data_IF_807660274781
#
_entry.id   IF_807660274781
#
_cell.length_a   1.000
_cell.length_b   1.000
_cell.length_c   1.000
_cell.angle_alpha   90.00
_cell.angle_beta   90.00
_cell.angle_gamma   90.00
#
_symmetry.space_group_name_H-M   'P 1'
#
loop_
_entity.id
_entity.type
_entity.pdbx_description
1 polymer ?
#
# COMPACT_ATOMS: atom_id res chain seq x y z
N UNK A 1 36.87 3.87 4.51
CA UNK A 1 36.51 2.51 3.78
C UNK A 1 36.20 2.28 2.71
N UNK A 2 36.75 1.28 1.78
CA UNK A 2 36.58 0.97 0.26
C UNK A 2 35.03 0.01 0.55
N UNK A 3 33.83 0.55 0.11
CA UNK A 3 32.55 -0.04 0.76
C UNK A 3 32.23 -0.46 -0.91
N UNK A 4 33.57 -1.27 -1.67
CA UNK A 4 32.93 -2.11 -2.99
C UNK A 4 32.90 -3.90 -2.43
N UNK A 5 31.61 -3.96 -3.31
CA UNK A 5 30.91 -5.26 -3.55
C UNK A 5 31.00 -5.81 -5.01
N UNK A 6 31.47 -6.91 -5.42
CA UNK A 6 31.52 -7.67 -6.66
C UNK A 6 29.96 -8.01 -6.73
N UNK A 7 28.96 -6.96 -7.57
CA UNK A 7 27.56 -7.14 -7.81
C UNK A 7 27.08 -8.73 -8.91
N UNK A 8 28.68 -9.24 -9.45
CA UNK A 8 28.46 -10.28 -10.10
C UNK A 8 29.04 -11.27 -9.44
N UNK A 9 29.37 -11.12 -8.19
CA UNK A 9 29.26 -12.46 -7.14
C UNK A 9 28.05 -13.09 -6.82
N UNK A 10 28.67 -14.78 -6.82
CA UNK A 10 27.57 -15.83 -6.40
C UNK A 10 26.82 -15.04 -5.50
N UNK A 11 26.76 -14.40 -4.26
CA UNK A 11 26.68 -14.53 -2.83
C UNK A 11 25.37 -12.84 -3.41
N UNK A 12 25.63 -11.88 -3.90
CA UNK A 12 25.05 -11.03 -4.52
C UNK A 12 23.63 -10.99 -5.58
N UNK A 13 23.75 -12.41 -6.15
CA UNK A 13 23.29 -12.75 -7.29
C UNK A 13 21.89 -14.05 -6.21
N UNK A 14 22.63 -14.98 -5.47
CA UNK A 14 21.68 -15.12 -4.38
C UNK A 14 20.47 -14.12 -3.68
N UNK A 15 21.35 -13.29 -3.37
CA UNK A 15 20.61 -12.15 -2.35
C UNK A 15 19.52 -11.45 -3.45
N UNK A 16 19.49 -10.84 -4.61
CA UNK A 16 18.64 -10.76 -5.56
C UNK A 16 17.41 -11.73 -5.99
N UNK A 17 18.01 -12.92 -6.19
CA UNK A 17 17.27 -14.03 -6.58
C UNK A 17 15.94 -14.27 -4.98
N UNK A 18 16.48 -14.02 -4.46
CA UNK A 18 15.83 -14.10 -2.82
C UNK A 18 14.54 -13.16 -3.09
N UNK A 19 14.74 -11.65 -3.28
CA UNK A 19 13.69 -10.78 -3.56
C UNK A 19 11.86 -11.26 -4.10
N UNK A 20 12.66 -12.02 -5.42
CA UNK A 20 11.50 -12.47 -5.82
C UNK A 20 10.42 -13.07 -4.63
N UNK A 21 10.80 -13.97 -4.14
CA UNK A 21 9.71 -14.58 -2.88
C UNK A 21 9.16 -13.64 -2.16
N UNK A 22 9.78 -12.17 -1.56
CA UNK A 22 10.09 -11.24 -0.81
C UNK A 22 8.86 -9.87 -1.59
N UNK A 23 8.12 -10.17 -2.77
CA UNK A 23 7.35 -8.68 -3.20
C UNK A 23 6.70 -8.31 -2.22
N UNK A 24 5.90 -9.50 -1.84
CA UNK A 24 4.53 -9.11 -0.82
C UNK A 24 4.80 -9.26 0.39
N UNK A 25 4.39 -8.12 1.25
CA UNK A 25 4.06 -8.36 2.74
C UNK A 25 3.70 -9.00 3.80
N UNK A 26 2.39 -9.90 2.56
CA UNK A 26 1.77 -10.97 3.36
C UNK A 26 2.73 -12.43 3.45
N UNK A 27 3.61 -12.96 2.46
CA UNK A 27 4.49 -13.54 2.73
C UNK A 27 5.38 -13.62 3.83
N UNK A 28 5.42 -12.17 4.59
CA UNK A 28 6.46 -12.03 5.75
C UNK A 28 5.92 -12.19 6.92
N UNK A 29 5.09 -13.42 7.68
CA UNK A 29 4.62 -13.45 8.71
C UNK A 29 5.72 -13.24 9.95
N UNK A 30 6.68 -13.32 9.42
CA UNK A 30 7.79 -13.33 10.81
C UNK A 30 8.40 -12.26 10.73
N UNK A 31 8.23 -11.07 9.79
CA UNK A 31 8.84 -9.71 9.83
C UNK A 31 8.74 -8.47 10.56
N UNK A 32 9.62 -8.03 11.33
CA UNK A 32 9.50 -6.33 11.70
C UNK A 32 9.07 -5.39 10.78
N UNK A 33 8.30 -5.30 10.30
CA UNK A 33 7.43 -4.40 9.45
C UNK A 33 7.93 -3.30 9.19
N UNK A 34 8.31 -2.49 10.56
CA UNK A 34 8.92 -1.40 10.45
C UNK A 34 10.10 -1.16 10.26
N UNK A 35 11.51 -2.33 10.85
CA UNK A 35 12.79 -1.92 10.40
C UNK A 35 12.71 -2.00 8.77
N UNK A 36 12.18 -2.57 8.32
CA UNK A 36 12.24 -3.07 6.39
C UNK A 36 11.09 -2.00 5.48
N UNK A 37 10.43 -1.13 6.38
CA UNK A 37 9.93 -0.30 5.97
C UNK A 37 10.57 1.28 5.14
N UNK A 38 10.57 1.32 4.08
CA UNK A 38 11.02 2.64 3.44
C UNK A 38 10.41 3.90 3.45
N UNK A 39 10.59 4.99 3.91
CA UNK A 39 9.74 6.02 3.56
C UNK A 39 9.06 6.58 5.07
N UNK A 40 10.48 6.33 6.35
CA UNK A 40 9.87 6.47 7.43
C UNK A 40 9.41 8.01 7.73
N UNK A 41 9.69 9.05 7.10
CA UNK A 41 9.01 10.14 6.88
C UNK A 41 7.49 10.15 6.13
N UNK A 42 7.19 8.98 5.66
CA UNK A 42 5.75 8.68 5.45
C UNK A 42 4.91 8.03 6.44
N UNK A 43 5.48 7.40 7.40
CA UNK A 43 5.05 6.61 8.60
C UNK A 43 4.78 7.81 9.75
N UNK A 44 5.84 8.80 9.92
CA UNK A 44 5.29 9.82 10.71
C UNK A 44 3.98 10.89 10.32
N UNK A 45 3.92 10.87 8.98
CA UNK A 45 2.18 11.80 8.50
C UNK A 45 1.14 10.50 9.03
N UNK A 46 1.33 9.33 9.07
CA UNK A 46 0.02 8.68 9.30
C UNK A 46 0.17 8.25 10.58
N UNK A 47 1.08 8.34 11.59
CA UNK A 47 0.60 7.99 12.67
C UNK A 47 -0.47 9.24 13.73
N UNK A 48 -0.50 10.25 13.14
CA UNK A 48 -1.32 10.74 13.58
C UNK A 48 -2.71 10.38 14.07
N UNK A 49 -3.65 11.01 15.33
CA UNK A 49 -4.67 10.52 15.79
C UNK A 49 -6.22 10.69 14.74
N UNK A 50 -5.74 11.56 13.25
CA UNK A 50 -6.69 11.51 12.34
C UNK A 50 -7.16 10.85 11.81
N UNK A 51 -8.62 10.66 11.23
CA UNK A 51 -9.22 9.68 10.38
C UNK A 51 -8.31 9.77 8.84
N UNK A 52 -7.95 8.74 8.53
CA UNK A 52 -6.89 8.69 7.26
C UNK A 52 -7.29 7.82 6.61
N UNK A 53 -7.72 7.76 4.97
CA UNK A 53 -7.87 6.97 3.80
C UNK A 53 -6.38 7.23 3.44
N UNK A 54 -5.93 6.09 3.10
CA UNK A 54 -4.47 5.87 2.45
C UNK A 54 -4.80 5.52 0.92
N UNK A 55 -4.46 6.38 -0.26
CA UNK A 55 -4.82 5.98 -1.41
C UNK A 55 -3.84 5.59 -1.75
N UNK A 56 -3.57 4.81 -3.08
CA UNK A 56 -2.89 4.16 -3.60
C UNK A 56 -3.13 2.85 -4.42
N UNK A 57 -2.62 2.96 -5.58
CA UNK A 57 -2.64 1.79 -6.68
C UNK A 57 -2.13 0.34 -6.60
N UNK A 58 -1.87 -0.46 -6.26
CA UNK A 58 -1.92 -1.72 -6.09
C UNK A 58 -0.13 -1.93 -6.10
N UNK A 59 0.62 -2.19 -5.51
CA UNK A 59 2.07 -2.37 -5.29
C UNK A 59 2.59 -1.33 -4.61
N UNK A 60 2.06 -0.41 -4.20
CA UNK A 60 2.07 1.28 -3.50
C UNK A 60 2.71 1.20 -2.25
N UNK A 61 2.44 -0.21 -1.54
CA UNK A 61 3.25 -0.35 -0.37
C UNK A 61 1.94 -0.06 1.08
N UNK A 62 0.45 -0.13 1.02
CA UNK A 62 -0.37 0.21 1.63
C UNK A 62 -0.19 -0.88 2.64
N UNK A 63 -0.27 -1.80 2.44
CA UNK A 63 -0.68 -3.28 3.27
C UNK A 63 1.05 -3.19 4.01
N UNK A 64 2.30 -2.86 3.97
CA UNK A 64 3.35 -2.70 4.59
C UNK A 64 3.50 -1.28 5.53
N UNK A 65 2.86 -0.38 4.74
CA UNK A 65 2.69 0.90 6.10
C UNK A 65 1.90 0.76 6.69
N UNK A 66 0.56 0.26 6.69
CA UNK A 66 -0.44 -0.31 7.61
C UNK A 66 -0.24 -1.11 8.86
N UNK A 67 0.93 -2.14 8.66
CA UNK A 67 1.52 -3.25 9.64
C UNK A 67 2.87 -2.71 9.98
N UNK A 68 3.74 -1.99 9.71
CA UNK A 68 4.42 -0.55 10.17
C UNK A 68 4.02 0.07 11.04
N UNK A 69 2.94 0.96 10.92
CA UNK A 69 2.51 1.47 11.59
C UNK A 69 1.85 0.73 12.85
N UNK A 70 1.40 -0.72 12.61
CA UNK A 70 1.05 -1.35 13.91
C UNK A 70 1.78 -1.54 15.08
N UNK A 71 2.92 -1.80 14.06
CA UNK A 71 4.29 -1.81 15.33
C UNK A 71 4.92 -0.84 16.09
N UNK A 72 4.82 0.24 15.30
CA UNK A 72 4.98 1.50 15.63
C UNK A 72 4.34 1.76 17.06
N UNK A 73 2.94 1.75 16.50
CA UNK A 73 2.10 2.58 17.95
C UNK A 73 2.25 1.38 19.07
N UNK A 74 2.61 -0.35 18.81
CA UNK A 74 2.19 -1.00 19.78
C UNK A 74 4.05 -0.72 20.31
N UNK A 75 4.97 0.08 19.79
CA UNK A 75 6.04 0.19 20.47
C UNK A 75 6.33 1.62 21.13
N UNK A 76 5.02 2.60 21.21
CA UNK A 76 4.81 3.57 21.25
C UNK A 76 4.73 3.64 22.68
N UNK A 77 5.13 4.64 23.67
CA UNK A 77 4.83 4.77 25.30
C UNK A 77 3.41 5.01 25.99
N UNK A 78 3.01 5.25 24.96
CA UNK A 78 0.98 5.72 24.48
C UNK A 78 0.57 4.62 24.60
N UNK A 79 -0.32 3.85 25.14
CA UNK A 79 -1.45 3.46 25.43
C UNK A 79 -1.99 3.08 24.13
N UNK A 80 -1.79 2.79 23.39
CA UNK A 80 -2.70 3.07 21.46
C UNK A 80 -2.93 1.37 21.69
N UNK A 81 -3.92 0.79 21.09
CA UNK A 81 -4.55 -0.33 20.59
C UNK A 81 -4.50 -0.72 18.97
N UNK A 82 -3.43 -0.76 18.06
CA UNK A 82 -3.56 -1.04 17.25
C UNK A 82 -4.28 -2.47 16.37
N UNK A 83 -4.97 -2.18 15.65
CA UNK A 83 -5.98 -3.59 15.23
C UNK A 83 -5.74 -3.38 13.87
N UNK A 84 -5.34 -4.51 13.07
CA UNK A 84 -5.23 -4.23 11.83
C UNK A 84 -6.17 -5.72 11.11
N UNK A 85 -6.60 -5.36 10.51
CA UNK A 85 -8.00 -6.45 9.79
C UNK A 85 -7.80 -5.70 8.14
N UNK A 86 -7.91 -7.19 7.83
CA UNK A 86 -7.67 -7.41 6.17
C UNK A 86 -8.88 -7.97 5.48
N UNK A 87 -9.69 -6.77 4.94
CA UNK A 87 -10.91 -6.79 4.28
C UNK A 87 -11.68 -8.09 3.60
N UNK A 88 -10.87 -8.28 3.03
CA UNK A 88 -10.72 -9.91 1.86
C UNK A 88 -11.29 -10.74 2.62
N UNK A 89 -10.85 -11.45 4.09
CA UNK A 89 -10.89 -12.42 4.88
C UNK A 89 -12.62 -12.17 5.05
N UNK A 90 -13.44 -11.30 4.77
CA UNK A 90 -14.81 -11.42 5.63
C UNK A 90 -15.49 -11.05 4.21
N UNK A 91 -15.52 -11.52 3.30
CA UNK A 91 -15.89 -11.66 2.02
C UNK A 91 -17.29 -12.63 2.27
N UNK A 92 -18.49 -12.42 2.17
CA UNK A 92 -19.60 -13.11 2.13
C UNK A 92 -19.65 -14.23 1.42
N UNK A 93 -19.65 -15.28 1.51
CA UNK A 93 -19.90 -16.78 0.88
C UNK A 93 -20.98 -16.28 -0.11
N UNK A 94 -21.93 -16.03 -0.03
CA UNK A 94 -23.17 -15.63 -1.17
C UNK A 94 -22.86 -14.65 -1.67
N UNK A 95 -23.22 -14.31 -2.85
CA UNK A 95 -23.66 -13.16 -3.54
C UNK A 95 -24.70 -12.79 -2.66
N UNK A 96 -24.59 -11.72 -2.33
CA UNK A 96 -26.02 -10.97 -1.92
C UNK A 96 -26.23 -9.43 -2.39
N UNK A 97 -27.37 -9.56 -2.89
CA UNK A 97 -27.21 -8.48 -3.92
C UNK A 97 -28.14 -7.11 -3.12
N UNK A 98 -27.72 -7.27 -1.49
CA UNK A 98 -28.57 -6.24 -0.80
C UNK A 98 -26.73 -5.69 0.02
N UNK A 99 -26.80 -4.79 -1.09
CA UNK A 99 -26.02 -3.90 -0.16
C UNK A 99 -25.57 -3.73 1.17
N UNK A 100 -26.59 -3.32 2.12
CA UNK A 100 -26.82 -3.30 3.25
C UNK A 100 -26.24 -4.55 4.42
N UNK A 101 -27.14 -5.42 4.02
CA UNK A 101 -26.98 -6.93 4.36
C UNK A 101 -25.27 -7.10 4.38
N UNK A 102 -24.28 -6.99 3.15
CA UNK A 102 -23.27 -7.05 3.00
C UNK A 102 -22.90 -5.86 4.06
N UNK A 103 -22.52 -4.69 3.97
CA UNK A 103 -21.89 -3.71 4.77
C UNK A 103 -22.22 -3.96 6.08
N UNK A 104 -23.61 -4.81 6.67
CA UNK A 104 -23.78 -4.91 8.13
C UNK A 104 -22.89 -6.29 8.75
N UNK A 105 -22.81 -7.32 7.85
CA UNK A 105 -21.59 -8.50 7.79
C UNK A 105 -20.31 -7.99 7.89
N UNK A 106 -20.13 -7.09 7.27
CA UNK A 106 -18.62 -6.22 7.20
C UNK A 106 -18.41 -5.39 8.20
N UNK A 107 -19.73 -4.71 8.62
CA UNK A 107 -18.98 -3.87 9.81
C UNK A 107 -18.85 -4.77 11.14
N UNK A 108 -19.94 -6.50 11.39
CA UNK A 108 -20.11 -7.04 12.03
C UNK A 108 -18.66 -7.77 12.52
N UNK A 109 -18.09 -8.25 11.46
CA UNK A 109 -16.38 -8.86 11.51
C UNK A 109 -15.56 -7.50 12.56
N UNK A 110 -15.78 -6.46 11.50
CA UNK A 110 -14.71 -5.33 12.34
C UNK A 110 -15.15 -5.05 13.72
N UNK A 111 -16.19 -5.35 14.63
CA UNK A 111 -16.59 -4.85 16.08
C UNK A 111 -15.72 -5.93 16.37
N UNK A 112 -16.13 -7.14 15.72
CA UNK A 112 -15.93 -8.45 16.52
C UNK A 112 -13.90 -8.22 17.01
N UNK A 113 -13.33 -8.29 15.32
CA UNK A 113 -11.74 -8.42 15.75
C UNK A 113 -11.92 -7.44 16.41
N UNK A 114 -11.74 -6.32 16.48
CA UNK A 114 -11.67 -5.17 17.43
C UNK A 114 -12.05 -5.75 19.13
N UNK A 115 -12.87 -5.48 18.90
CA UNK A 115 -13.20 -6.58 20.81
C UNK A 115 -12.48 -7.73 20.89
N UNK A 116 -12.03 -8.50 19.87
CA UNK A 116 -10.80 -9.84 20.28
C UNK A 116 -9.41 -8.97 20.60
N UNK A 117 -9.29 -7.89 20.12
CA UNK A 117 -7.93 -7.59 20.59
C UNK A 117 -7.57 -6.76 21.99
N UNK A 118 -8.55 -5.75 22.14
CA UNK A 118 -8.94 -5.41 23.23
C UNK A 118 -8.94 -6.48 24.47
N UNK A 119 -9.56 -7.60 24.17
CA UNK A 119 -9.87 -8.86 25.41
C UNK A 119 -8.74 -9.63 25.15
N UNK A 120 -8.09 -10.19 24.21
CA UNK A 120 -6.90 -10.79 24.36
C UNK A 120 -5.49 -9.84 25.65
N UNK A 121 -5.92 -8.28 25.49
CA UNK A 121 -5.09 -7.43 26.29
C UNK A 121 -5.73 -7.01 27.67
N UNK A 122 -7.22 -7.79 27.61
CA UNK A 122 -7.57 -7.26 28.80
C UNK A 122 -7.83 -8.44 29.66
N UNK A 123 -6.95 -9.47 29.61
CA UNK A 123 -7.40 -11.30 30.37
C UNK A 123 -8.48 -11.25 31.52
N UNK A 124 -8.26 -10.63 32.81
CA UNK A 124 -9.39 -11.19 33.12
C UNK A 124 -10.44 -10.01 33.19
N UNK A 125 -10.67 -9.47 32.25
CA UNK A 125 -12.33 -8.74 31.82
C UNK A 125 -13.45 -10.79 30.45
N UNK A 126 -12.16 -11.42 29.97
CA UNK A 126 -12.36 -12.18 28.78
C UNK A 126 -13.38 -13.14 28.81
N UNK A 127 -13.74 -13.84 30.84
CA UNK A 127 -14.96 -14.17 31.23
C UNK A 127 -16.34 -13.34 30.70
N UNK A 128 -16.70 -12.28 30.98
CA UNK A 128 -17.82 -11.51 31.39
C UNK A 128 -18.38 -11.24 29.55
N UNK A 129 -17.58 -11.02 28.63
CA UNK A 129 -17.96 -10.25 27.35
C UNK A 129 -18.04 -11.57 26.51
N UNK A 130 -17.53 -12.92 26.33
CA UNK A 130 -17.65 -13.58 25.26
C UNK A 130 -19.11 -13.93 24.52
N UNK A 131 -20.03 -13.69 25.48
CA UNK A 131 -21.32 -14.23 25.34
C UNK A 131 -21.74 -13.09 24.65
N UNK A 132 -21.29 -12.03 24.86
CA UNK A 132 -21.87 -11.05 24.14
C UNK A 132 -21.32 -10.55 22.82
N UNK A 133 -20.08 -10.94 22.57
CA UNK A 133 -19.34 -10.55 21.21
C UNK A 133 -20.25 -11.70 20.15
N UNK A 134 -20.72 -12.90 20.51
CA UNK A 134 -21.21 -13.85 19.86
C UNK A 134 -22.84 -13.09 19.91
N UNK A 135 -22.98 -12.20 20.01
CA UNK A 135 -24.40 -11.70 20.05
C UNK A 135 -24.66 -10.87 19.32
N UNK A 136 -23.59 -9.74 19.10
CA UNK A 136 -23.30 -8.15 18.54
C UNK A 136 -24.22 -8.26 17.06
N UNK A 137 -25.08 -7.66 16.48
CA UNK A 137 -26.08 -7.76 15.95
C UNK A 137 -26.14 -6.14 16.04
N UNK A 138 -26.26 -5.22 14.42
CA UNK A 138 -25.82 -3.90 14.97
C UNK A 138 -26.73 -2.63 15.03
N UNK A 139 -28.23 -3.15 14.44
CA UNK A 139 -29.55 -2.37 15.16
C UNK A 139 -30.11 -3.36 15.79
N UNK A 140 -30.56 -3.39 17.19
CA UNK A 140 -30.07 -2.48 18.33
C UNK A 140 -29.39 -2.51 19.01
N UNK A 141 -28.23 -3.14 18.74
CA UNK A 141 -27.16 -3.51 20.21
C UNK A 141 -26.03 -1.92 19.76
N UNK A 142 -26.18 -1.06 18.78
CA UNK A 142 -25.38 0.14 18.28
C UNK A 142 -24.78 0.20 20.27
N UNK A 143 -25.77 0.78 21.23
CA UNK A 143 -25.85 1.08 22.32
C UNK A 143 -24.40 0.28 23.31
N UNK A 144 -25.01 -1.17 23.25
CA UNK A 144 -24.34 -2.07 23.26
C UNK A 144 -22.37 -2.14 23.40
N UNK A 145 -22.53 -2.56 21.94
CA UNK A 145 -21.02 -1.33 21.06
C UNK A 145 -19.95 -0.77 21.72
N UNK A 146 -21.18 0.63 21.78
CA UNK A 146 -20.70 1.56 22.57
C UNK A 146 -20.35 1.41 23.81
N UNK A 147 -21.00 1.21 25.24
CA UNK A 147 -20.71 0.98 25.84
C UNK A 147 -19.62 0.04 26.30
N UNK A 148 -19.67 -0.93 25.65
CA UNK A 148 -18.00 -1.76 25.67
C UNK A 148 -17.10 -0.93 24.99
N UNK A 149 -16.82 -0.43 23.84
CA UNK A 149 -15.80 0.42 23.76
C UNK A 149 -15.63 1.65 24.47
N UNK A 150 -16.10 1.97 25.35
CA UNK A 150 -16.47 3.02 26.87
C UNK A 150 -15.36 2.09 27.35
N UNK A 151 -15.70 1.25 28.27
CA UNK A 151 -14.82 0.19 28.99
C UNK A 151 -14.07 0.22 28.67
N UNK A 152 -13.34 -0.11 27.31
CA UNK A 152 -12.07 -0.84 26.93
C UNK A 152 -11.19 0.92 26.81
N UNK A 153 -11.43 1.86 26.58
CA UNK A 153 -11.29 3.56 26.55
C UNK A 153 -10.40 3.73 27.98
N UNK A 154 -11.01 3.48 28.93
CA UNK A 154 -10.04 3.22 30.04
C UNK A 154 -8.77 2.51 30.24
N UNK A 155 -8.85 1.67 29.74
CA UNK A 155 -7.47 0.53 29.51
C UNK A 155 -6.49 1.22 28.59
N UNK A 156 -6.76 1.92 27.77
CA UNK A 156 -6.49 2.05 26.21
C UNK A 156 -6.41 4.19 25.98
N UNK A 157 -5.76 4.68 25.68
CA UNK A 157 -5.89 6.05 25.03
C UNK A 157 -6.60 6.28 24.13
N UNK A 158 -6.41 5.16 23.08
CA UNK A 158 -7.30 5.36 21.71
C UNK A 158 -6.63 3.66 20.77
N UNK A 159 -7.70 3.28 20.34
CA UNK A 159 -7.60 2.09 19.42
C UNK A 159 -7.62 2.61 17.54
N UNK A 160 -6.76 1.84 17.40
CA UNK A 160 -6.27 2.40 15.79
C UNK A 160 -6.67 1.09 15.43
N UNK A 161 -7.90 1.53 14.31
CA UNK A 161 -8.84 0.38 13.59
C UNK A 161 -7.89 0.60 12.15
N UNK A 162 -6.85 -0.29 12.00
CA UNK A 162 -6.31 -0.61 10.50
C UNK A 162 -7.27 -1.24 9.57
N UNK A 163 -7.37 -0.53 8.63
CA UNK A 163 -8.59 -1.39 7.88
C UNK A 163 -7.77 -1.66 6.35
N UNK A 164 -7.33 -2.39 5.44
CA UNK A 164 -6.69 -2.74 4.59
C UNK A 164 -7.40 -3.32 3.30
N UNK A 165 -7.37 -3.30 2.22
CA UNK A 165 -8.08 -3.49 1.00
C UNK A 165 -9.93 -3.42 1.09
N UNK A 166 -9.70 -1.90 1.60
CA UNK A 166 -11.10 -1.61 1.20
C UNK A 166 -11.54 -1.65 -0.03
N UNK A 167 -11.05 -1.09 -0.92
CA UNK A 167 -11.34 -1.32 -2.47
C UNK A 167 -11.92 -2.98 -2.86
N UNK A 168 -11.61 -3.91 -2.14
CA UNK A 168 -12.66 -5.33 -2.68
C UNK A 168 -13.94 -5.31 -2.06
N UNK A 169 -14.48 -4.19 -1.26
CA UNK A 169 -15.85 -4.28 -0.83
C UNK A 169 -16.42 -3.55 -2.01
N UNK A 170 -17.92 -4.07 -2.19
CA UNK A 170 -18.48 -3.61 -3.22
C UNK A 170 -18.80 -2.22 -3.31
N UNK A 171 -18.45 -1.32 -4.28
CA UNK A 171 -19.03 0.26 -4.22
C UNK A 171 -19.54 0.66 -3.47
N UNK A 172 -21.21 0.28 -3.85
CA UNK A 172 -22.26 0.30 -3.22
C UNK A 172 -22.79 -0.05 -2.15
N UNK A 173 -21.62 -0.86 -1.11
CA UNK A 173 -21.84 -1.41 -0.17
C UNK A 173 -20.77 -0.18 0.91
N UNK A 174 -19.91 -0.07 0.54
CA UNK A 174 -18.54 0.77 1.29
C UNK A 174 -19.17 2.23 1.59
N UNK A 175 -19.54 3.23 1.26
CA UNK A 175 -20.68 4.17 1.95
C UNK A 175 -21.33 3.84 3.15
N UNK A 176 -22.03 2.98 2.75
CA UNK A 176 -23.21 1.87 4.21
C UNK A 176 -21.98 1.68 5.15
N UNK A 177 -21.14 0.66 4.79
CA UNK A 177 -19.88 0.69 5.82
C UNK A 177 -19.38 1.85 6.48
N UNK A 178 -18.86 2.80 5.92
CA UNK A 178 -18.70 4.31 6.28
C UNK A 178 -19.23 4.47 7.06
N UNK A 179 -20.61 4.41 7.18
CA UNK A 179 -21.35 5.48 7.84
C UNK A 179 -21.55 4.82 9.18
N UNK A 180 -21.85 3.41 9.31
CA UNK A 180 -21.75 2.50 10.60
C UNK A 180 -20.32 2.53 11.03
N UNK A 181 -19.33 3.03 10.79
CA UNK A 181 -17.78 3.43 11.35
C UNK A 181 -17.86 4.88 11.97
N UNK A 182 -18.47 5.66 10.70
CA UNK A 182 -18.62 6.77 11.40
C UNK A 182 -19.60 6.69 12.83
N UNK A 183 -20.85 6.92 12.46
CA UNK A 183 -21.58 6.47 14.10
C UNK A 183 -21.19 5.51 14.75
N UNK A 184 -20.50 4.70 14.99
CA UNK A 184 -20.07 3.51 15.91
C UNK A 184 -18.47 3.78 16.87
N UNK A 185 -17.33 4.18 15.58
CA UNK A 185 -16.15 4.62 16.19
C UNK A 185 -15.83 5.75 16.25
N UNK A 186 -15.75 6.90 15.15
CA UNK A 186 -15.63 8.11 15.51
C UNK A 186 -15.86 8.79 16.81
N UNK A 187 -16.90 9.16 17.61
CA UNK A 187 -17.17 9.30 18.56
C UNK A 187 -16.33 8.46 19.99
N UNK A 188 -15.56 7.49 19.58
CA UNK A 188 -15.03 7.05 20.97
C UNK A 188 -13.53 6.56 20.71
N UNK A 189 -12.82 7.44 20.41
CA UNK A 189 -11.38 7.62 20.77
C UNK A 189 -10.88 6.65 19.86
N UNK A 190 -11.67 5.85 18.74
CA UNK A 190 -11.11 4.98 17.47
C UNK A 190 -10.79 5.69 16.47
N UNK A 191 -9.46 5.47 16.25
CA UNK A 191 -8.81 6.46 15.12
C UNK A 191 -8.99 5.42 13.64
N UNK A 192 -9.85 5.91 12.64
CA UNK A 192 -9.57 5.02 11.43
C UNK A 192 -8.53 5.28 10.01
N UNK A 193 -8.03 4.15 9.89
CA UNK A 193 -6.56 4.18 8.70
C UNK A 193 -7.30 3.23 8.07
N UNK A 194 -7.86 3.69 6.65
CA UNK A 194 -8.07 2.97 5.60
C UNK A 194 -7.18 2.81 4.32
N UNK A 195 -6.71 1.89 3.70
CA UNK A 195 -6.09 1.65 2.37
C UNK A 195 -6.75 1.30 1.43
N UNK A 196 -6.65 1.90 0.49
CA UNK A 196 -7.79 1.98 -0.86
C UNK A 196 -7.50 2.36 -1.80
N UNK A 197 -7.75 2.01 -2.99
CA UNK A 197 -7.59 2.07 -4.51
C UNK A 197 -8.48 3.64 -4.83
N UNK A 198 -7.68 5.03 -5.47
CA UNK A 198 -8.64 5.93 -5.64
C UNK A 198 -10.09 5.68 -6.22
N UNK A 199 -9.79 4.81 -7.53
CA UNK A 199 -10.82 4.95 -7.91
C UNK A 199 -12.01 3.87 -8.14
N UNK A 200 -11.27 2.86 -7.34
CA UNK A 200 -12.63 1.93 -6.78
C UNK A 200 -13.16 2.03 -4.80
N UNK A 201 -12.94 3.68 -4.59
CA UNK A 201 -13.30 3.91 -3.31
C UNK A 201 -14.94 4.91 -3.79
N UNK A 202 -15.64 4.12 -2.41
CA UNK A 202 -16.69 5.51 -2.54
C UNK A 202 -17.22 5.54 -1.23
N UNK A 203 -16.99 6.29 -0.35
CA UNK A 203 -17.10 6.49 1.12
C UNK A 203 -18.05 7.33 1.56
N UNK A 204 -18.32 8.09 0.17
CA UNK A 204 -19.90 8.74 0.46
C UNK A 204 -20.56 8.83 -0.35
N UNK A 205 -22.22 8.46 -0.10
CA UNK A 205 -23.58 8.76 -1.26
C UNK A 205 -23.66 9.81 -1.47
N UNK A 206 -24.17 10.18 -2.54
CA UNK A 206 -25.11 11.38 -3.28
C UNK A 206 -26.08 12.64 -2.45
N UNK A 207 -26.83 11.54 -1.27
CA UNK A 207 -27.37 11.74 -0.42
C UNK A 207 -26.55 11.93 0.97
N UNK A 208 -25.37 12.03 1.09
CA UNK A 208 -24.17 12.44 1.86
C UNK A 208 -23.90 11.49 3.21
N UNK A 209 -24.24 10.10 2.80
CA UNK A 209 -24.63 9.47 4.01
C UNK A 209 -22.96 8.55 3.41
N UNK A 210 -22.15 8.57 4.91
CA UNK A 210 -20.75 7.67 4.98
C UNK A 210 -19.70 8.94 5.25
N UNK A 211 -18.79 8.66 5.25
CA UNK A 211 -17.79 9.61 5.78
C UNK A 211 -17.10 10.65 4.37
N UNK A 212 -17.25 11.81 4.90
CA UNK A 212 -16.90 12.96 4.26
C UNK A 212 -15.44 13.49 4.09
N UNK A 213 -14.77 13.44 3.22
CA UNK A 213 -13.63 13.59 2.59
C UNK A 213 -13.36 14.88 3.28
N UNK A 214 -11.86 15.19 4.39
CA UNK A 214 -12.04 16.74 4.01
C UNK A 214 -12.84 17.29 5.99
N UNK A 215 -14.03 16.65 6.00
CA UNK A 215 -14.43 16.58 7.08
C UNK A 215 -14.36 15.43 8.40
N UNK A 216 -15.09 14.18 7.71
CA UNK A 216 -14.96 13.35 9.22
C UNK A 216 -13.39 12.73 8.33
N UNK A 217 -12.70 12.30 7.38
CA UNK A 217 -11.69 11.69 7.28
C UNK A 217 -10.57 12.65 6.19
N UNK A 218 -9.71 12.24 6.10
CA UNK A 218 -8.73 13.19 5.34
C UNK A 218 -7.59 11.97 4.36
N UNK A 219 -7.98 12.07 2.85
CA UNK A 219 -6.92 11.69 1.95
C UNK A 219 -5.96 11.84 2.36
N UNK A 220 -5.15 10.57 2.11
CA UNK A 220 -3.26 10.72 1.87
C UNK A 220 -2.93 9.82 0.85
N UNK A 221 -2.77 10.38 -0.47
CA UNK A 221 -2.09 9.98 -1.51
C UNK A 221 -0.73 9.35 -1.27
N UNK A 222 -0.78 7.80 -1.67
CA UNK A 222 0.56 7.76 -1.17
C UNK A 222 1.59 7.35 -2.57
N UNK A 223 0.79 6.98 -3.54
CA UNK A 223 1.32 6.94 -4.49
C UNK A 223 1.40 8.17 -5.79
N UNK A 224 1.48 9.48 -5.22
CA UNK A 224 2.02 10.59 -5.94
C UNK A 224 2.96 11.15 -4.96
N UNK A 225 3.32 10.44 -3.66
CA UNK A 225 4.74 10.88 -3.47
C UNK A 225 6.53 10.49 -3.90
N UNK A 226 5.98 9.29 -4.73
CA UNK A 226 7.32 9.04 -5.45
C UNK A 226 7.68 9.27 -6.98
N UNK A 227 6.37 10.40 -7.68
CA UNK A 227 7.23 10.22 -9.14
C UNK A 227 8.21 11.55 -9.40
N UNK A 228 8.95 10.47 -10.30
CA UNK A 228 10.63 10.92 -10.25
C UNK A 228 10.12 12.27 -11.07
N UNK A 229 9.29 12.21 -11.76
CA UNK A 229 9.17 13.70 -12.37
C UNK A 229 8.91 14.86 -11.90
N UNK A 230 8.32 14.68 -10.62
CA UNK A 230 7.71 15.79 -9.78
C UNK A 230 9.00 16.14 -8.38
N UNK A 231 9.34 14.98 -8.15
CA UNK A 231 10.02 15.33 -6.86
C UNK A 231 11.52 14.18 -7.09
N UNK A 232 12.32 14.77 -7.98
CA UNK A 232 13.86 13.11 -8.16
C UNK A 232 14.23 13.11 -7.27
N UNK A 233 14.72 14.25 -6.01
CA UNK A 233 15.59 13.70 -4.86
C UNK A 233 14.35 12.94 -4.08
N UNK A 234 13.73 13.09 -4.07
CA UNK A 234 12.68 12.28 -2.62
C UNK A 234 12.27 11.20 -2.97
N UNK A 235 12.10 10.50 -4.36
CA UNK A 235 11.97 9.75 -5.22
C UNK A 235 13.90 8.82 -5.13
N UNK A 236 14.53 9.42 -5.25
CA UNK A 236 16.23 9.07 -5.42
C UNK A 236 16.27 8.19 -3.43
N UNK A 237 16.20 9.27 -2.86
CA UNK A 237 16.20 8.89 -1.86
C UNK A 237 15.49 7.45 -1.26
N UNK A 238 14.21 7.52 -1.49
CA UNK A 238 13.45 6.32 -0.99
C UNK A 238 13.53 4.84 -1.87
N UNK A 239 13.98 5.32 -3.09
CA UNK A 239 14.19 3.97 -3.69
C UNK A 239 15.39 3.64 -3.28
N UNK A 240 16.13 4.01 -3.04
CA UNK A 240 17.78 3.76 -2.64
C UNK A 240 17.63 3.01 -1.00
N UNK A 241 16.73 3.66 -0.49
CA UNK A 241 16.69 2.95 1.08
C UNK A 241 15.66 1.86 0.85
N UNK A 242 14.69 1.64 0.23
CA UNK A 242 13.93 0.22 -0.32
C UNK A 242 14.77 -0.52 -1.23
N UNK A 243 15.65 -0.66 -1.68
CA UNK A 243 16.35 -1.49 -2.66
C UNK A 243 17.77 -1.64 -1.08
N UNK A 244 17.97 -1.09 -0.69
CA UNK A 244 18.77 -1.52 0.24
C UNK A 244 18.35 -2.38 1.98
N UNK A 245 17.25 -1.67 1.85
CA UNK A 245 16.35 -2.29 3.36
C UNK A 245 15.79 -4.13 2.64
N UNK A 246 15.52 -4.22 1.50
CA UNK A 246 15.07 -5.11 0.84
C UNK A 246 16.32 -6.44 0.72
N UNK A 247 17.50 -5.69 -0.05
CA UNK A 247 18.62 -6.39 0.22
C UNK A 247 19.42 -7.17 1.53
N UNK A 248 19.58 -6.15 2.49
CA UNK A 248 20.18 -6.56 3.88
C UNK A 248 19.15 -7.50 4.46
N UNK A 249 17.77 -7.24 4.50
CA UNK A 249 16.74 -8.48 4.54
C UNK A 249 17.04 -9.96 4.41
N UNK A 250 17.50 -9.69 2.93
CA UNK A 250 17.97 -11.27 1.87
C UNK A 250 19.70 -11.70 2.64
N UNK A 251 20.94 -10.82 3.31
CA UNK A 251 21.85 -11.22 3.71
C UNK A 251 22.17 -9.77 4.45
N UNK A 252 21.96 -9.93 5.87
CA UNK A 252 22.16 -8.71 6.64
C UNK A 252 23.90 -8.34 6.51
N UNK A 253 24.24 -9.75 6.36
CA UNK A 253 26.14 -9.50 6.98
C UNK A 253 26.87 -9.18 5.59
N UNK A 254 26.15 -9.23 4.28
CA UNK A 254 26.39 -8.79 3.20
C UNK A 254 26.64 -7.20 2.73
N UNK A 255 25.47 -7.00 3.39
CA UNK A 255 24.49 -5.29 3.24
C UNK A 255 25.12 -4.41 4.45
N UNK A 256 25.21 -4.85 5.60
CA UNK A 256 25.55 -4.15 6.62
C UNK A 256 26.46 -2.91 6.59
N UNK A 257 27.91 -3.09 5.74
CA UNK A 257 28.97 -2.06 5.64
C UNK A 257 28.37 -0.56 4.55
N UNK A 258 27.25 -1.07 4.16
CA UNK A 258 26.70 0.51 3.64
C UNK A 258 25.63 1.14 4.56
N UNK A 259 25.46 0.77 5.47
CA UNK A 259 24.61 1.56 6.89
C UNK A 259 25.85 2.39 7.22
N UNK A 260 25.11 3.58 7.43
CA UNK A 260 25.64 4.44 7.93
C UNK A 260 25.00 5.01 9.56
N UNK A 261 25.97 4.42 10.70
CA UNK A 261 25.26 4.28 11.87
C UNK A 261 25.22 6.08 12.08
N UNK A 262 26.10 6.77 11.57
CA UNK A 262 25.69 8.23 12.25
C UNK A 262 24.32 8.54 11.88
N UNK A 263 24.31 8.75 10.40
CA UNK A 263 22.95 9.32 9.46
C UNK A 263 21.91 8.05 9.86
N UNK A 264 22.23 7.38 11.36
CA UNK A 264 21.33 6.43 11.02
C UNK A 264 20.53 5.61 9.52
N UNK A 265 20.91 6.04 8.21
CA UNK A 265 20.42 5.60 6.96
C UNK A 265 21.11 4.74 6.24
N UNK A 266 20.97 3.96 5.09
CA UNK A 266 22.13 3.26 4.12
C UNK A 266 22.75 4.76 3.60
N UNK A 267 23.93 4.39 2.77
CA UNK A 267 24.61 5.14 2.28
C UNK A 267 23.82 6.00 0.90
N UNK A 268 24.18 7.18 0.87
CA UNK A 268 23.43 8.12 -0.40
C UNK A 268 23.39 7.72 -1.49
N UNK A 269 24.38 6.80 -1.89
CA UNK A 269 24.54 6.22 -3.37
C UNK A 269 24.63 4.57 -3.38
N UNK A 270 23.87 3.97 -2.28
CA UNK A 270 24.00 2.60 -2.28
C UNK A 270 23.24 2.09 -3.59
N UNK A 271 21.94 2.40 -4.24
CA UNK A 271 21.70 1.85 -5.53
C UNK A 271 22.28 2.26 -6.55
N UNK A 272 23.31 3.19 -6.61
CA UNK A 272 24.22 2.96 -7.92
C UNK A 272 25.51 2.14 -8.05
N UNK A 273 25.88 1.18 -6.44
CA UNK A 273 26.39 0.22 -6.57
C UNK A 273 26.29 -0.57 -8.10
N UNK A 274 24.61 -0.41 -8.32
CA UNK A 274 24.15 -1.91 -9.57
C UNK A 274 23.90 -0.96 -10.12
N UNK A 275 23.26 0.62 -10.31
CA UNK A 275 22.76 1.35 -11.44
C UNK A 275 23.47 2.18 -11.88
N UNK A 276 24.15 1.93 -13.13
CA UNK A 276 24.25 3.30 -13.58
C UNK A 276 23.50 4.81 -13.41
N UNK A 277 24.07 6.33 -13.25
CA UNK A 277 22.80 6.94 -13.47
C UNK A 277 21.77 7.15 -14.25
N UNK A 278 21.96 7.07 -15.86
CA UNK A 278 20.85 7.01 -16.39
C UNK A 278 19.58 5.76 -16.42
N UNK A 279 20.35 4.50 -16.09
CA UNK A 279 19.68 3.35 -15.59
C UNK A 279 18.94 3.54 -14.89
N UNK A 280 19.16 4.15 -13.35
CA UNK A 280 18.52 4.39 -12.10
C UNK A 280 17.61 6.02 -12.75
N UNK A 281 17.71 6.96 -13.47
CA UNK A 281 16.69 7.18 -13.94
C UNK A 281 15.26 6.58 -14.66
N UNK A 282 15.87 5.75 -15.58
CA UNK A 282 14.78 4.74 -16.55
C UNK A 282 13.96 4.26 -15.67
N UNK A 283 14.45 3.30 -14.91
CA UNK A 283 13.55 2.32 -14.07
C UNK A 283 13.20 2.98 -12.68
N UNK A 284 13.43 4.47 -11.98
CA UNK A 284 12.28 5.33 -11.52
C UNK A 284 11.35 5.98 -12.50
N UNK A 285 11.42 6.08 -13.87
CA UNK A 285 10.48 6.25 -14.53
C UNK A 285 9.64 5.15 -14.43
N UNK A 286 10.14 4.18 -14.98
CA UNK A 286 9.25 2.95 -15.26
C UNK A 286 8.59 2.26 -14.42
N UNK A 287 8.91 2.55 -13.06
CA UNK A 287 8.11 2.06 -11.75
C UNK A 287 7.19 3.04 -11.37
N UNK A 288 6.97 4.28 -12.33
CA UNK A 288 6.02 5.20 -11.80
C UNK A 288 5.81 5.45 -10.50
N UNK A 289 7.33 5.44 -9.58
CA UNK A 289 6.70 5.33 -8.22
C UNK A 289 6.75 4.06 -7.55
N UNK A 290 6.22 3.25 -7.79
CA UNK A 290 5.72 1.82 -7.47
C UNK A 290 7.00 0.69 -6.77
N UNK A 291 6.54 0.56 -5.59
CA UNK A 291 7.69 -0.23 -5.49
C UNK A 291 8.00 -1.71 -5.75
N UNK A 292 6.83 -1.92 -5.85
CA UNK A 292 6.31 -3.45 -6.32
C UNK A 292 7.52 -3.49 -7.55
N UNK A 293 7.11 -2.23 -8.61
CA UNK A 293 7.28 -2.25 -10.12
C UNK A 293 8.33 -2.46 -10.21
N UNK A 294 8.85 -1.06 -9.52
CA UNK A 294 10.29 -0.96 -9.27
C UNK A 294 11.54 -2.19 -8.92
N UNK A 295 10.88 -3.13 -7.78
CA UNK A 295 11.66 -4.47 -7.78
C UNK A 295 11.70 -5.62 -8.60
N UNK A 296 10.30 -5.90 -9.48
CA UNK A 296 10.35 -6.74 -10.13
C UNK A 296 11.19 -6.06 -11.43
N UNK A 297 11.09 -5.06 -11.80
CA UNK A 297 12.12 -4.61 -12.92
C UNK A 297 13.76 -4.63 -12.83
N UNK A 298 13.77 -3.75 -11.52
CA UNK A 298 15.38 -4.68 -10.41
C UNK A 298 15.52 -6.07 -11.10
N UNK A 299 15.13 -7.10 -10.31
CA UNK A 299 15.24 -7.93 -10.56
C UNK A 299 15.20 -8.53 -11.86
N UNK A 300 14.77 -8.48 -12.64
CA UNK A 300 14.45 -8.88 -14.21
C UNK A 300 15.92 -8.29 -15.07
N UNK A 301 16.51 -6.73 -15.08
CA UNK A 301 16.97 -6.57 -15.18
C UNK A 301 18.61 -7.06 -14.69
N UNK A 302 18.93 -7.33 -13.33
CA UNK A 302 19.57 -7.73 -12.93
C UNK A 302 20.00 -9.00 -13.65
N UNK A 303 19.21 -9.95 -13.49
CA UNK A 303 19.17 -10.99 -13.88
C UNK A 303 19.32 -11.29 -15.66
N UNK A 304 19.21 -10.31 -16.59
CA UNK A 304 19.81 -9.90 -18.13
C UNK A 304 21.27 -9.08 -17.63
N UNK A 305 21.44 -8.44 -16.89
CA UNK A 305 23.04 -7.97 -16.75
C UNK A 305 23.83 -9.39 -16.08
N UNK A 306 23.24 -9.94 -15.05
CA UNK A 306 24.50 -10.94 -14.97
C UNK A 306 24.67 -11.91 -15.80
N UNK A 307 24.05 -11.98 -16.77
CA UNK A 307 24.27 -12.93 -18.11
C UNK A 307 25.59 -12.24 -19.05
N UNK A 308 25.53 -10.56 -19.00
CA UNK A 308 26.36 -10.32 -19.82
C UNK A 308 27.98 -10.03 -19.06
N UNK A 309 29.07 -9.96 -19.76
CA UNK A 309 30.57 -10.41 -19.57
C UNK A 309 30.99 -9.17 -19.20
N UNK A 310 30.76 -8.27 -19.94
CA UNK A 310 32.18 -6.83 -19.97
C UNK A 310 31.05 -5.72 -19.45
N UNK A 311 30.02 -5.55 -18.80
CA UNK A 311 29.29 -4.65 -17.72
C UNK A 311 29.91 -4.59 -16.35
N UNK A 312 29.68 -3.22 -16.02
CA UNK A 312 30.14 -3.02 -14.17
C UNK A 312 28.85 -3.11 -13.87
N UNK A 313 27.92 -2.23 -14.56
CA UNK A 313 26.63 -1.89 -13.63
C UNK A 313 25.51 -2.00 -14.39
N UNK A 314 24.26 -2.50 -14.37
CA UNK A 314 23.07 -2.09 -15.54
C UNK A 314 22.86 -1.12 -16.08
N UNK A 315 22.15 -0.99 -17.35
CA UNK A 315 22.84 0.35 -17.87
C UNK A 315 21.21 0.12 -18.33
N UNK A 316 20.87 1.20 -19.21
CA UNK A 316 20.04 1.68 -19.72
C UNK A 316 18.96 0.81 -20.88
N UNK A 317 19.44 -0.32 -21.41
CA UNK A 317 19.12 -1.29 -22.37
C UNK A 317 18.78 -2.52 -21.28
N UNK A 318 19.34 -2.92 -20.40
CA UNK A 318 18.89 -3.67 -19.13
C UNK A 318 17.37 -3.32 -18.58
N UNK A 319 17.31 -2.01 -18.23
CA UNK A 319 16.13 -1.42 -17.79
C UNK A 319 15.00 -1.59 -18.50
N UNK A 320 15.57 -1.33 -19.76
CA UNK A 320 14.13 -1.06 -20.95
C UNK A 320 13.83 -2.72 -21.33
N UNK A 321 14.54 -3.75 -21.38
CA UNK A 321 14.46 -4.89 -21.74
C UNK A 321 13.24 -5.28 -20.46
N UNK A 322 13.61 -4.75 -19.62
CA UNK A 322 12.76 -5.89 -18.09
C UNK A 322 11.91 -5.22 -18.07
N UNK A 323 11.87 -3.90 -18.56
CA UNK A 323 10.29 -3.01 -18.34
C UNK A 323 9.40 -3.85 -19.39
N UNK A 324 9.54 -4.41 -20.54
CA UNK A 324 8.94 -4.75 -21.79
C UNK A 324 8.53 -6.22 -20.89
N UNK A 325 9.52 -7.04 -20.62
CA UNK A 325 8.83 -8.24 -19.34
C UNK A 325 8.06 -7.97 -18.85
N UNK A 326 8.22 -7.08 -17.86
CA UNK A 326 7.41 -7.02 -16.55
C UNK A 326 5.86 -6.84 -17.32
N UNK A 327 5.92 -5.79 -18.28
CA UNK A 327 4.48 -5.30 -18.48
C UNK A 327 4.02 -6.80 -19.40
N UNK A 328 5.01 -7.47 -20.17
CA UNK A 328 4.44 -8.70 -20.84
C UNK A 328 3.57 -10.09 -20.12
N UNK A 329 4.38 -9.79 -18.91
CA UNK A 329 3.83 -10.78 -17.96
C UNK A 329 2.90 -10.63 -16.69
N UNK A 330 2.89 -9.11 -15.99
CA UNK A 330 1.71 -8.49 -15.06
C UNK A 330 0.63 -7.44 -15.85
N UNK A 331 0.81 -7.42 -16.76
CA UNK A 331 0.16 -6.09 -17.04
C UNK A 331 -0.98 -6.59 -18.42
N UNK A 332 0.11 -7.53 -19.78
CA UNK A 332 -0.57 -7.12 -20.68
C UNK A 332 -1.98 -8.22 -20.75
N UNK A 333 -1.88 -9.43 -20.26
CA UNK A 333 -3.37 -10.25 -20.39
C UNK A 333 -4.31 -9.33 -19.78
N UNK A 334 -4.42 -8.06 -18.54
CA UNK A 334 -5.70 -7.77 -18.27
C UNK A 334 -5.80 -6.32 -18.90
N UNK A 335 -5.10 -6.24 -19.58
CA UNK A 335 -5.09 -5.09 -20.76
C UNK A 335 -5.64 -5.70 -22.38
N UNK A 336 -5.49 -6.41 -22.45
CA UNK A 336 -5.91 -7.19 -23.50
C UNK A 336 -7.55 -7.57 -23.61
N UNK A 337 -7.57 -7.85 -22.06
CA UNK A 337 -8.96 -8.33 -21.86
C UNK A 337 -10.07 -6.87 -21.77
N UNK A 338 -9.41 -6.23 -21.40
CA UNK A 338 -10.35 -5.19 -21.31
C UNK A 338 -10.73 -3.85 -22.68
N UNK A 339 -11.58 -4.90 -23.86
CA UNK A 339 -10.99 -3.92 -25.18
C UNK A 339 -10.99 -2.05 -25.24
N UNK A 340 -11.63 -1.59 -24.43
CA UNK A 340 -11.68 -0.26 -24.66
C UNK A 340 -10.90 0.45 -24.01
N UNK A 341 -10.61 -0.58 -23.09
CA UNK A 341 -8.96 0.20 -22.42
C UNK A 341 -7.69 0.21 -23.09
N UNK A 342 -7.68 -1.18 -24.08
CA UNK A 342 -6.55 -1.36 -25.20
C UNK A 342 -6.75 -0.47 -25.83
N UNK A 343 -7.98 -0.22 -26.43
CA UNK A 343 -7.73 0.80 -27.44
C UNK A 343 -7.34 2.67 -27.33
N UNK A 344 -8.49 2.88 -25.93
CA UNK A 344 -7.61 3.90 -25.52
C UNK A 344 -6.21 4.07 -25.29
N UNK A 345 -5.50 3.01 -25.00
CA UNK A 345 -4.52 2.96 -24.58
C UNK A 345 -3.48 2.80 -25.99
N UNK A 346 -3.84 2.54 -26.86
CA UNK A 346 -3.30 2.10 -28.33
C UNK A 346 -3.59 3.56 -28.77
N UNK A 347 -4.73 4.63 -28.91
CA UNK A 347 -4.41 5.93 -28.77
C UNK A 347 -3.66 6.84 -28.51
N UNK A 348 -3.50 6.54 -26.99
CA UNK A 348 -2.69 7.31 -26.08
C UNK A 348 -1.44 7.01 -26.92
N UNK A 349 -0.71 6.19 -26.64
CA UNK A 349 0.50 5.53 -27.64
C UNK A 349 0.70 6.11 -28.94
N UNK A 350 -0.26 6.21 -30.05
CA UNK A 350 -0.37 6.58 -31.71
C UNK A 350 -0.13 7.92 -31.42
N UNK A 351 -1.32 8.62 -30.92
CA UNK A 351 -1.49 10.04 -30.95
C UNK A 351 -0.59 11.04 -30.06
N UNK A 352 -0.21 10.58 -28.84
CA UNK A 352 0.22 11.60 -27.93
C UNK A 352 1.76 11.10 -27.98
N UNK A 353 2.19 10.00 -27.76
CA UNK A 353 3.71 9.37 -28.19
C UNK A 353 4.49 9.32 -29.04
N UNK A 354 3.63 9.32 -30.10
CA UNK A 354 4.20 8.88 -31.67
C UNK A 354 4.31 9.87 -32.26
N UNK A 355 3.20 10.58 -32.33
CA UNK A 355 2.72 11.45 -33.41
C UNK A 355 3.19 12.95 -32.85
N UNK A 356 2.41 13.11 -31.61
CA UNK A 356 2.99 14.45 -30.64
C UNK A 356 4.39 14.51 -30.07
N UNK A 357 4.98 13.04 -29.98
CA UNK A 357 5.92 13.33 -29.37
C UNK A 357 6.21 13.54 -27.73
N UNK A 358 5.49 13.60 -26.82
CA UNK A 358 4.72 14.37 -25.73
C UNK A 358 4.47 13.08 -24.93
N UNK A 359 4.98 13.22 -23.55
CA UNK A 359 5.03 11.73 -22.81
C UNK A 359 3.43 12.34 -21.19
N UNK A 360 3.25 13.67 -21.13
CA UNK A 360 2.27 14.22 -20.64
C UNK A 360 1.37 14.61 -21.74
N UNK A 361 0.07 14.41 -21.04
CA UNK A 361 -1.22 15.21 -21.57
C UNK A 361 -2.18 15.60 -20.15
N UNK A 362 -2.73 16.33 -20.06
CA UNK A 362 -4.25 17.21 -19.53
C UNK A 362 -5.16 16.51 -19.45
N UNK A 363 -5.87 15.80 -19.00
CA UNK A 363 -7.33 15.86 -18.42
C UNK A 363 -8.27 16.79 -18.32
N UNK A 364 -9.66 17.58 -18.83
CA UNK A 364 -10.25 18.79 -17.91
C UNK A 364 -11.10 17.75 -17.39
N UNK A 365 -10.99 18.70 -15.89
CA UNK A 365 -12.19 17.93 -14.82
C UNK A 365 -13.38 17.38 -15.53
N UNK A 366 -14.13 18.56 -16.30
CA UNK A 366 -15.43 18.53 -16.93
C UNK A 366 -15.57 16.83 -17.74
N UNK A 367 -14.61 16.49 -17.66
CA UNK A 367 -14.62 14.57 -18.56
C UNK A 367 -14.88 13.59 -17.07
N UNK A 368 -14.53 14.17 -15.91
CA UNK A 368 -14.63 13.14 -14.72
C UNK A 368 -16.00 12.53 -14.75
N UNK A 369 -16.91 12.97 -15.73
CA UNK A 369 -18.38 12.18 -15.89
C UNK A 369 -18.63 11.04 -17.11
N UNK A 370 -17.65 10.93 -17.78
CA UNK A 370 -17.40 10.83 -19.60
C UNK A 370 -17.11 9.10 -19.32
N UNK A 371 -17.52 8.36 -19.88
CA UNK A 371 -17.10 6.93 -20.14
C UNK A 371 -15.83 6.77 -20.81
N UNK A 372 -15.39 7.48 -21.01
CA UNK A 372 -13.70 7.59 -21.49
C UNK A 372 -12.72 7.81 -20.47
N UNK A 373 -12.94 8.27 -19.24
CA UNK A 373 -12.66 8.31 -18.32
C UNK A 373 -12.39 7.20 -17.10
N UNK A 374 -13.84 6.28 -17.64
CA UNK A 374 -13.49 5.13 -16.91
C UNK A 374 -12.41 3.95 -17.04
N UNK A 375 -12.36 4.10 -19.03
CA UNK A 375 -11.32 3.45 -19.30
C UNK A 375 -10.05 3.63 -18.88
N UNK A 376 -9.48 5.16 -18.67
CA UNK A 376 -8.47 5.79 -18.24
C UNK A 376 -8.27 5.24 -16.91
N UNK A 377 -8.84 5.57 -15.86
CA UNK A 377 -9.03 4.67 -14.78
C UNK A 377 -8.72 3.50 -14.37
N UNK A 378 -9.18 2.34 -15.60
CA UNK A 378 -8.79 0.98 -15.65
C UNK A 378 -7.25 1.33 -15.90
N UNK A 379 -6.90 1.77 -16.75
CA UNK A 379 -5.29 1.64 -16.90
C UNK A 379 -4.74 2.55 -16.36
N UNK A 380 -4.87 3.33 -15.37
CA UNK A 380 -4.00 3.65 -14.35
C UNK A 380 -4.22 3.06 -12.69
N UNK A 381 -5.13 2.28 -12.64
CA UNK A 381 -5.35 1.06 -11.96
C UNK A 381 -4.12 -0.13 -12.14
N UNK A 382 -4.55 -0.62 -13.62
CA UNK A 382 -3.15 -1.81 -14.21
C UNK A 382 -1.67 -1.04 -14.38
N UNK A 383 -1.90 0.22 -14.10
CA UNK A 383 -0.67 0.84 -13.84
C UNK A 383 0.33 0.88 -15.10
N UNK A 384 -0.45 1.13 -16.53
CA UNK A 384 -0.04 0.96 -17.35
C UNK A 384 0.33 2.65 -17.92
#
# INVERSE_FOLDING_TARGET
MNRNIDIKSRRVQQSVSKLDGFLRAEYNSEKNYLEYYAGLETLDKVISIKDQIIYGRRGTGKTHLLKALQEKLLADDQKYLPVYIDLRTFKPTLESDNDLYYALIIFQEIVVEVLKCVYVNLDYLYQEYTVEQQKIIIDPQRRKILALLEKFNRSFDRIFCLLDEWSEIPETSQYILAEFLKRTFVPKKVTLKIAAIPNRTQLISENRIGLEDGGDIFGFPLDNRYIYELYPEITKAFFNELLYKQLYLMDPQLYEIFYDNKEKRPVHNFINIFLANQALREILIASAGIPRDFLNIFISAYNIFFTKTNNRHLVVADIRNATVEWYGVDKKKTVDANSNAKLLLDKIINDILITKKRCHFLIPEKYEKVKEVKELNDLIDLRV
#
